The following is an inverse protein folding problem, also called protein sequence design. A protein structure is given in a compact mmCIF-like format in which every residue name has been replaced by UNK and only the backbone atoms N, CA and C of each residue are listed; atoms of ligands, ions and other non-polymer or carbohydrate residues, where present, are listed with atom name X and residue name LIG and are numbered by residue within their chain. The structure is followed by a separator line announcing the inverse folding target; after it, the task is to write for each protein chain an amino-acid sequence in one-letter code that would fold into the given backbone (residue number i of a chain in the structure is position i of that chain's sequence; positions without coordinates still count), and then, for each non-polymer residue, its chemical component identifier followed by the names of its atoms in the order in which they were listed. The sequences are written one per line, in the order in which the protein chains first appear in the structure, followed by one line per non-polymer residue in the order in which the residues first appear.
data_IF_743376026368
#
_entry.id   IF_743376026368
#
_cell.length_a   1.000
_cell.length_b   1.000
_cell.length_c   1.000
_cell.angle_alpha   90.00
_cell.angle_beta   90.00
_cell.angle_gamma   90.00
#
_symmetry.space_group_name_H-M   'P 1'
#
loop_
_entity.id
_entity.type
_entity.pdbx_description
1 polymer ?
#
# COMPACT_ATOMS: atom_id res chain seq x y z
N UNK A 1 4.27 15.22 -5.29
CA UNK A 1 4.85 13.89 -4.71
C UNK A 1 5.80 13.72 -6.47
N UNK A 2 7.03 13.53 -6.29
CA UNK A 2 7.43 12.95 -7.27
C UNK A 2 6.96 11.46 -8.00
N UNK A 3 7.04 12.08 -9.42
CA UNK A 3 6.29 10.63 -9.98
C UNK A 3 6.97 9.64 -10.34
N UNK A 4 7.01 8.41 -9.67
CA UNK A 4 7.41 6.81 -9.97
C UNK A 4 8.48 6.82 -11.03
N UNK A 5 9.41 6.64 -11.16
CA UNK A 5 10.46 6.87 -12.13
C UNK A 5 10.33 4.65 -12.32
N UNK A 6 10.72 5.00 -13.46
CA UNK A 6 11.31 3.27 -14.17
C UNK A 6 12.35 2.77 -13.20
N UNK A 7 12.10 1.84 -12.72
CA UNK A 7 13.47 0.96 -11.41
C UNK A 7 12.94 1.71 -9.93
N UNK A 8 12.01 2.42 -9.72
CA UNK A 8 11.06 2.54 -8.43
C UNK A 8 10.80 1.11 -7.62
N UNK A 9 10.94 1.23 -6.57
CA UNK A 9 10.37 -0.29 -5.91
C UNK A 9 9.29 -0.07 -4.68
N UNK A 10 8.54 -0.67 -4.59
CA UNK A 10 8.00 -0.51 -3.20
C UNK A 10 7.35 -2.26 -2.40
N UNK A 11 6.77 -1.81 -1.29
CA UNK A 11 6.96 -3.09 -0.57
C UNK A 11 5.05 -2.78 -0.06
N UNK A 12 4.58 -3.79 -0.58
CA UNK A 12 2.86 -3.54 -0.43
C UNK A 12 2.12 -4.45 0.27
N UNK A 13 1.03 -4.41 0.88
CA UNK A 13 0.18 -4.99 1.46
C UNK A 13 -1.32 -5.34 0.38
N UNK A 14 -1.40 -6.12 -0.18
CA UNK A 14 -2.51 -6.25 -1.39
C UNK A 14 -4.04 -6.37 -0.38
N UNK A 15 -4.94 -5.86 -0.96
CA UNK A 15 -6.15 -6.09 -0.14
C UNK A 15 -7.11 -6.42 -1.60
N UNK A 16 -7.50 -7.58 -2.15
CA UNK A 16 -8.01 -7.53 -3.52
C UNK A 16 -9.47 -7.74 -3.04
N UNK A 17 -10.07 -7.72 -1.40
CA UNK A 17 -11.83 -7.74 -1.00
C UNK A 17 -12.22 -6.47 -1.41
N UNK A 18 -11.56 -5.49 -1.07
CA UNK A 18 -11.96 -4.05 -1.20
C UNK A 18 -12.66 -3.90 -2.69
N UNK A 19 -11.89 -4.44 -3.90
CA UNK A 19 -11.62 -4.31 -5.07
C UNK A 19 -13.23 -3.95 -5.83
N UNK A 20 -14.24 -5.11 -5.34
CA UNK A 20 -15.67 -5.16 -6.07
C UNK A 20 -16.22 -3.64 -5.40
N UNK A 21 -15.71 -2.79 -4.38
CA UNK A 21 -16.46 -1.59 -4.05
C UNK A 21 -15.51 -0.66 -4.90
N UNK A 22 -14.39 -0.85 -4.81
CA UNK A 22 -14.02 0.19 -5.35
C UNK A 22 -12.70 0.75 -6.40
N UNK A 23 -13.07 -0.60 -6.80
CA UNK A 23 -11.69 -1.05 -8.01
C UNK A 23 -12.53 -0.15 -9.41
N UNK A 24 -13.52 0.37 -9.87
CA UNK A 24 -14.20 1.06 -10.93
C UNK A 24 -13.94 2.26 -10.21
N UNK A 25 -13.53 2.75 -9.05
CA UNK A 25 -12.75 4.50 -8.91
C UNK A 25 -11.84 4.70 -8.64
N UNK A 26 -10.57 3.64 -8.49
CA UNK A 26 -9.54 3.67 -8.67
C UNK A 26 -9.22 3.62 -10.05
N UNK A 27 -9.71 2.79 -11.23
CA UNK A 27 -9.40 3.04 -12.39
C UNK A 27 -9.39 4.38 -12.77
N UNK A 28 -10.03 5.47 -12.45
CA UNK A 28 -10.56 6.50 -12.60
C UNK A 28 -10.10 7.23 -12.13
N UNK A 29 -9.67 7.54 -10.86
CA UNK A 29 -9.16 8.37 -10.30
C UNK A 29 -7.66 8.10 -9.11
N UNK A 30 -7.52 6.92 -9.63
CA UNK A 30 -5.99 6.45 -9.23
C UNK A 30 -4.80 6.16 -9.99
N UNK A 31 -3.64 7.13 -9.21
CA UNK A 31 -3.04 7.16 -10.84
C UNK A 31 -1.91 5.98 -11.06
N UNK A 32 -2.15 4.72 -9.82
CA UNK A 32 -1.56 3.78 -10.01
C UNK A 32 -1.97 2.40 -10.63
N UNK A 33 -3.41 2.65 -10.17
CA UNK A 33 -4.37 1.55 -10.61
C UNK A 33 -4.53 1.51 -12.14
N UNK A 34 -4.81 1.97 -13.35
CA UNK A 34 -4.36 2.12 -14.42
C UNK A 34 -2.94 1.29 -15.09
N UNK A 35 -2.15 1.76 -14.18
CA UNK A 35 -1.02 0.88 -14.57
C UNK A 35 -0.24 -0.27 -13.71
N UNK A 36 -1.49 -1.07 -13.31
CA UNK A 36 -1.09 -2.12 -12.83
C UNK A 36 -1.01 -2.78 -11.06
N UNK A 37 -1.45 -1.47 -10.49
CA UNK A 37 -1.51 -1.84 -9.00
C UNK A 37 -2.82 -2.25 -8.41
N UNK A 38 -3.50 -3.40 -8.26
CA UNK A 38 -4.42 -3.63 -7.44
C UNK A 38 -4.56 -2.56 -5.92
N UNK A 39 -5.89 -2.64 -5.57
CA UNK A 39 -5.99 -2.38 -4.38
C UNK A 39 -4.81 -2.67 -3.11
N UNK A 40 -4.21 -1.55 -2.07
CA UNK A 40 -3.32 -2.05 -1.33
C UNK A 40 -2.93 -1.47 -0.42
N UNK A 41 -2.17 -1.59 0.99
CA UNK A 41 -2.05 -0.51 1.76
C UNK A 41 -0.57 -0.60 1.81
N UNK A 42 0.68 0.62 1.21
CA UNK A 42 1.74 0.93 0.85
C UNK A 42 2.27 0.67 2.43
N UNK A 43 3.21 -0.07 2.85
CA UNK A 43 4.55 -0.29 3.50
C UNK A 43 5.18 0.66 3.43
N UNK A 44 6.41 0.23 2.00
CA UNK A 44 7.69 1.39 2.27
C UNK A 44 7.95 1.70 1.03
N UNK A 45 7.88 2.85 0.42
CA UNK A 45 7.77 3.44 -1.09
C UNK A 45 8.38 4.92 -1.07
N UNK A 46 8.99 5.35 -1.69
CA UNK A 46 10.42 4.36 -2.26
C UNK A 46 11.19 3.38 -1.77
N UNK A 47 11.25 2.73 -1.99
CA UNK A 47 12.34 1.62 -1.41
C UNK A 47 14.11 1.21 -2.29
N UNK A 48 14.41 0.53 -1.66
CA UNK A 48 15.87 0.14 -2.83
C UNK A 48 15.42 -0.01 -4.60
N UNK A 49 16.24 0.90 -4.88
CA UNK A 49 15.92 1.15 -6.79
C UNK A 49 16.38 -0.30 -7.05
N UNK A 50 15.25 -1.14 -8.34
CA UNK A 50 15.51 -2.45 -9.18
C UNK A 50 16.96 -2.44 -8.98
N UNK A 51 18.04 -1.61 -10.06
CA UNK A 51 19.28 -1.86 -10.01
C UNK A 51 20.43 -2.31 -8.92
N UNK A 52 19.72 -1.53 -7.87
CA UNK A 52 20.12 -1.52 -6.70
C UNK A 52 19.93 -2.68 -5.68
N UNK A 53 19.06 -3.68 -5.56
CA UNK A 53 18.00 -4.46 -5.11
C UNK A 53 19.16 -5.88 -5.09
N UNK A 54 19.63 -6.87 -3.86
CA UNK A 54 19.96 -8.02 -3.99
C UNK A 54 19.19 -8.52 -3.38
N UNK A 55 19.58 -9.99 -3.30
CA UNK A 55 19.03 -11.17 -3.12
C UNK A 55 19.40 -10.86 -0.94
N UNK A 56 20.12 -10.64 -0.87
CA UNK A 56 20.33 -10.63 1.04
C UNK A 56 19.21 -9.44 0.99
N UNK A 57 18.68 -8.10 0.11
CA UNK A 57 18.00 -7.70 0.82
C UNK A 57 16.26 -8.14 0.73
N UNK A 58 16.30 -9.05 -0.41
CA UNK A 58 14.82 -10.15 -0.25
C UNK A 58 14.73 -10.58 0.62
N UNK A 59 15.69 -11.86 0.75
CA UNK A 59 16.10 -11.99 2.44
C UNK A 59 15.29 -11.62 3.85
N UNK A 60 16.14 -10.16 3.54
CA UNK A 60 15.57 -9.57 4.88
C UNK A 60 14.24 -9.09 4.90
N UNK A 61 13.82 -9.02 3.68
CA UNK A 61 12.04 -8.91 3.55
C UNK A 61 11.39 -10.24 4.07
N UNK A 62 11.82 -10.74 3.76
CA UNK A 62 11.71 -12.93 3.90
C UNK A 62 11.47 -12.93 5.19
N UNK A 63 12.30 -12.60 6.24
CA UNK A 63 12.88 -12.85 7.62
C UNK A 63 11.43 -12.20 8.27
N UNK A 64 11.49 -10.85 8.19
CA UNK A 64 10.65 -9.78 8.75
C UNK A 64 9.08 -10.46 8.23
N UNK A 65 8.96 -11.03 6.89
CA UNK A 65 7.24 -11.11 6.71
C UNK A 65 7.33 -12.93 7.69
N UNK A 66 7.93 -13.82 7.55
CA UNK A 66 8.16 -14.86 8.02
C UNK A 66 7.67 -14.69 10.20
N UNK A 67 8.55 -13.64 10.46
CA UNK A 67 7.97 -13.03 11.70
C UNK A 67 6.86 -12.73 11.87
N UNK A 68 5.95 -12.24 10.95
CA UNK A 68 4.70 -11.20 11.37
C UNK A 68 3.80 -12.13 10.74
N UNK A 69 2.52 -12.43 11.36
CA UNK A 69 1.78 -12.90 11.97
C UNK A 69 0.42 -12.02 10.49
N UNK A 70 -0.21 -12.92 10.11
CA UNK A 70 -1.73 -12.68 9.01
C UNK A 70 -2.26 -11.40 9.95
N UNK A 71 -2.48 -10.15 9.39
CA UNK A 71 -3.24 -8.65 9.37
C UNK A 71 -4.75 -9.16 9.34
N UNK A 72 -5.66 -9.53 10.44
CA UNK A 72 -6.99 -9.03 10.01
C UNK A 72 -6.98 -7.89 10.09
N UNK A 73 -7.58 -7.01 8.77
CA UNK A 73 -8.80 -5.87 8.32
C UNK A 73 -9.33 -5.72 8.46
N UNK A 74 -9.93 -4.49 8.97
CA UNK A 74 -11.48 -3.87 8.87
C UNK A 74 -11.30 -2.76 8.01
N UNK A 75 -12.44 -2.77 6.89
CA UNK A 75 -11.96 -1.39 6.42
C UNK A 75 -13.67 -0.49 6.71
N UNK A 76 -14.06 0.14 7.76
CA UNK A 76 -15.26 0.73 8.11
C UNK A 76 -15.17 2.06 8.09
N UNK A 77 -14.28 2.99 7.88
CA UNK A 77 -14.57 4.39 7.54
C UNK A 77 -13.41 4.93 6.25
N UNK A 78 -14.31 6.37 5.42
CA UNK A 78 -13.23 6.97 4.38
C UNK A 78 -12.67 7.89 5.23
N UNK A 79 -11.15 7.95 4.89
CA UNK A 79 -10.18 9.18 5.23
C UNK A 79 -10.06 9.85 4.21
N UNK A 80 -9.49 11.57 4.44
CA UNK A 80 -9.05 12.32 3.41
C UNK A 80 -7.87 12.93 3.70
N UNK A 81 -6.92 12.88 2.97
CA UNK A 81 -5.94 14.01 3.00
C UNK A 81 -6.24 15.19 1.94
N UNK A 82 -6.00 16.63 1.94
CA UNK A 82 -6.09 17.12 1.07
C UNK A 82 -6.17 17.04 -0.44
N UNK A 83 -5.62 15.82 -1.28
CA UNK A 83 -5.92 15.18 -2.39
C UNK A 83 -6.06 14.08 -2.67
N UNK A 84 -6.25 13.14 -1.34
CA UNK A 84 -6.38 11.88 -1.42
C UNK A 84 -7.69 11.58 -0.70
N UNK A 85 -8.28 10.53 -1.27
CA UNK A 85 -9.78 9.81 -0.40
C UNK A 85 -8.93 8.27 -0.51
N UNK A 86 -9.59 7.55 0.93
CA UNK A 86 -8.66 6.43 1.03
C UNK A 86 -9.39 5.41 2.11
N UNK A 87 -9.41 4.53 2.08
CA UNK A 87 -10.01 3.10 3.04
C UNK A 87 -8.97 3.54 4.85
N UNK A 88 -9.93 3.69 5.61
CA UNK A 88 -8.88 3.12 6.93
C UNK A 88 -8.68 1.71 7.27
N UNK A 89 -7.60 1.08 7.44
CA UNK A 89 -7.50 0.00 7.64
C UNK A 89 -7.45 -0.43 9.06
N UNK A 90 -8.08 -1.02 9.69
CA UNK A 90 -7.98 -1.08 10.85
C UNK A 90 -7.96 -2.67 11.68
N UNK A 91 -7.31 -2.90 12.68
CA UNK A 91 -6.45 -2.10 13.62
C UNK A 91 -5.19 -1.78 12.71
N UNK A 92 -4.72 -0.28 12.65
CA UNK A 92 -3.59 -0.37 12.40
C UNK A 92 -2.33 -0.66 12.77
N UNK A 93 -2.22 -0.94 13.85
CA UNK A 93 -0.96 -1.12 14.76
C UNK A 93 -0.03 -2.34 14.24
N UNK A 94 -0.82 -3.74 13.89
CA UNK A 94 -0.25 -4.37 12.72
C UNK A 94 0.52 -4.07 11.89
N UNK A 95 0.24 -2.88 10.81
CA UNK A 95 0.44 -2.70 10.25
C UNK A 95 2.12 -1.23 10.41
N UNK A 96 1.66 -0.44 11.38
CA UNK A 96 2.60 0.27 12.09
C UNK A 96 3.95 -0.75 12.39
N UNK A 97 4.01 -1.65 13.15
CA UNK A 97 4.84 -2.61 13.05
C UNK A 97 5.36 -2.96 12.12
N UNK A 98 4.70 -3.40 11.09
CA UNK A 98 5.61 -4.13 9.70
C UNK A 98 6.43 -3.01 9.18
N UNK A 99 5.85 -1.64 9.26
CA UNK A 99 6.16 -0.58 8.64
C UNK A 99 8.17 -0.03 9.44
N UNK A 100 7.69 -0.37 10.64
CA UNK A 100 8.95 -0.24 11.91
C UNK A 100 10.02 -1.74 11.57
N UNK A 101 9.25 -2.07 11.34
CA UNK A 101 10.42 -3.42 11.31
C UNK A 101 11.40 -3.00 9.97
N UNK A 102 10.23 -2.76 8.83
CA UNK A 102 11.06 -2.58 7.43
C UNK A 102 11.82 -1.39 7.89
N UNK A 103 11.27 -0.15 8.08
CA UNK A 103 12.26 1.28 8.19
C UNK A 103 13.64 0.62 8.89
N UNK A 104 13.16 0.02 10.19
CA UNK A 104 14.56 -0.09 11.66
C UNK A 104 15.63 -0.95 10.27
N UNK A 105 15.18 -2.26 9.30
CA UNK A 105 16.49 -2.59 8.78
C UNK A 105 17.24 -1.92 7.48
N UNK A 106 16.18 -0.91 6.92
CA UNK A 106 16.80 0.16 5.87
C UNK A 106 16.37 1.49 6.02
N UNK A 107 17.09 1.75 7.39
CA UNK A 107 17.19 3.59 7.51
C UNK A 107 16.74 4.37 7.08
N UNK A 108 17.74 4.28 5.53
CA UNK A 108 17.74 5.28 5.02
C UNK A 108 16.90 5.33 3.85
N UNK A 109 15.94 4.75 3.85
CA UNK A 109 14.46 4.49 3.32
C UNK A 109 13.11 4.41 3.80
N UNK A 110 12.65 6.08 3.94
CA UNK A 110 11.45 6.05 5.02
C UNK A 110 10.23 6.22 3.61
N UNK A 111 9.56 5.98 4.51
CA UNK A 111 8.05 6.09 3.88
C UNK A 111 7.83 7.06 3.36
N UNK A 112 7.41 7.18 1.96
CA UNK A 112 7.56 8.64 1.45
C UNK A 112 8.28 9.59 0.97
N UNK A 113 9.81 9.00 1.58
CA UNK A 113 10.85 10.10 1.83
C UNK A 113 10.79 10.88 2.92
N UNK A 114 10.05 10.54 4.16
CA UNK A 114 9.13 10.99 5.40
C UNK A 114 8.84 12.19 4.95
N UNK A 115 7.91 12.70 4.16
CA UNK A 115 7.25 13.88 3.85
C UNK A 115 5.87 14.27 4.76
N UNK A 116 5.36 12.76 5.07
CA UNK A 116 4.05 12.56 5.81
C UNK A 116 4.11 11.85 7.11
N UNK A 117 5.00 12.54 7.78
CA UNK A 117 5.60 12.42 9.18
C UNK A 117 5.67 10.81 9.88
N UNK A 118 5.90 10.80 11.14
CA UNK A 118 6.15 9.79 11.68
C UNK A 118 5.72 9.58 12.95
N UNK A 119 4.93 8.31 13.32
CA UNK A 119 4.79 7.18 12.33
C UNK A 119 3.70 7.68 10.85
N UNK A 120 3.52 7.15 9.79
CA UNK A 120 2.76 7.58 8.55
C UNK A 120 1.14 7.13 9.04
N UNK A 121 0.30 7.42 8.48
CA UNK A 121 -0.73 7.11 8.58
C UNK A 121 -1.23 5.99 7.66
N UNK A 122 -1.40 4.56 8.15
CA UNK A 122 -1.64 3.24 6.92
C UNK A 122 -2.67 3.59 6.28
N UNK A 123 -2.79 3.64 4.87
CA UNK A 123 -4.40 4.09 3.91
C UNK A 123 -3.90 3.10 2.98
N UNK A 124 -4.86 3.03 2.53
CA UNK A 124 -5.65 2.48 1.27
C UNK A 124 -6.11 3.38 0.02
N UNK A 125 -5.27 3.59 -1.11
CA UNK A 125 -5.97 5.02 -1.63
C UNK A 125 -7.30 4.22 -2.76
N UNK A 126 -8.07 5.18 -2.44
CA UNK A 126 -9.06 4.85 -3.47
C UNK A 126 -9.03 6.32 -4.86
N UNK A 127 -8.79 7.44 -4.64
CA UNK A 127 -8.67 8.30 -5.69
C UNK A 127 -7.51 9.47 -5.27
N UNK A 128 -6.81 9.45 -5.93
CA UNK A 128 -5.56 10.67 -5.83
C UNK A 128 -6.16 12.28 -6.35
N UNK A 129 -7.10 12.70 -6.47
CA UNK A 129 -7.55 14.28 -6.72
C UNK A 129 -8.19 14.52 -5.44
N UNK A 130 -9.12 15.92 -5.71
CA UNK A 130 -9.32 16.70 -4.34
C UNK A 130 -10.60 15.79 -4.01
N UNK A 131 -10.67 15.16 -2.78
CA UNK A 131 -12.22 14.59 -1.87
C UNK A 131 -13.09 15.41 -2.56
N UNK A 132 -13.01 16.96 -2.19
CA UNK A 132 -14.50 17.19 -2.42
C UNK A 132 -15.64 17.09 -3.44
N UNK A 133 -14.27 16.71 -4.27
CA UNK A 133 -15.32 16.47 -5.98
C UNK A 133 -15.56 15.11 -5.99
N UNK A 134 -15.86 14.40 -4.80
CA UNK A 134 -15.83 13.10 -4.90
C UNK A 134 -17.03 12.79 -4.11
N UNK A 135 -17.87 13.42 -3.68
CA UNK A 135 -19.38 12.97 -3.17
C UNK A 135 -20.25 12.18 -3.39
N UNK A 136 -20.06 11.58 -4.87
CA UNK A 136 -20.92 10.41 -5.45
C UNK A 136 -20.06 9.65 -5.13
N UNK A 137 -18.67 9.31 -5.07
CA UNK A 137 -18.24 8.38 -4.97
C UNK A 137 -17.94 7.95 -3.79
N UNK A 138 -18.09 8.61 -2.42
CA UNK A 138 -17.79 8.69 -0.87
C UNK A 138 -19.35 8.07 -0.39
N UNK A 139 -20.98 8.62 -1.25
CA UNK A 139 -21.79 8.00 -0.95
C UNK A 139 -21.88 6.14 -1.31
N UNK A 140 -21.49 6.02 -2.63
CA UNK A 140 -21.09 4.70 -3.49
C UNK A 140 -20.56 3.77 -2.18
N UNK A 141 -19.40 4.28 -1.90
CA UNK A 141 -18.48 3.08 -1.27
C UNK A 141 -19.19 3.05 0.35
N UNK A 142 -19.41 3.78 0.87
CA UNK A 142 -20.13 3.53 2.17
C UNK A 142 -21.12 3.11 2.11
N UNK A 143 -22.22 2.49 0.86
CA UNK A 143 -22.79 1.26 1.29
C UNK A 143 -22.28 -0.10 1.09
N UNK A 144 -21.15 -0.03 0.86
CA UNK A 144 -20.37 -1.23 0.96
C UNK A 144 -19.30 -1.73 2.12
N UNK A 145 -19.62 0.04 2.78
CA UNK A 145 -18.45 -0.99 3.79
C UNK A 145 -19.46 -1.12 5.37
N UNK A 146 -18.81 -1.92 6.14
CA UNK A 146 -17.26 -2.34 6.32
C UNK A 146 -17.07 -3.32 5.81
N UNK A 147 -16.03 -3.44 4.81
CA UNK A 147 -15.09 -4.72 4.29
C UNK A 147 -13.96 -5.15 5.09
N UNK A 148 -14.04 -6.59 4.95
CA UNK A 148 -13.28 -7.11 6.24
C UNK A 148 -11.87 -8.05 5.02
N UNK A 149 -10.88 -8.23 5.64
CA UNK A 149 -9.50 -8.82 4.87
C UNK A 149 -8.62 -9.51 5.66
N UNK A 150 -8.19 -10.64 5.47
CA UNK A 150 -7.00 -10.94 5.75
C UNK A 150 -5.47 -10.84 4.91
N UNK A 151 -4.78 -10.05 5.46
CA UNK A 151 -3.42 -10.31 4.51
C UNK A 151 -2.50 -10.78 4.83
N UNK A 152 -2.16 -11.72 4.20
CA UNK A 152 -1.04 -13.21 4.76
C UNK A 152 0.60 -12.86 4.09
N UNK A 153 0.46 -12.13 3.15
CA UNK A 153 1.86 -12.00 2.57
C UNK A 153 1.66 -10.27 2.06
N UNK A 154 3.69 -9.87 2.28
CA UNK A 154 4.36 -8.41 1.77
C UNK A 154 4.53 -9.05 0.34
N UNK A 155 4.36 -8.10 -0.57
CA UNK A 155 4.48 -7.88 -2.37
C UNK A 155 5.45 -6.65 -2.24
N UNK A 156 6.68 -7.26 -3.21
CA UNK A 156 7.79 -6.18 -3.90
C UNK A 156 6.75 -6.07 -5.20
N UNK A 157 7.04 -4.61 -5.48
CA UNK A 157 6.68 -4.31 -6.71
C UNK A 157 7.45 -3.48 -7.41
N UNK A 158 7.59 -3.40 -8.72
CA UNK A 158 8.70 -2.66 -9.47
C UNK A 158 8.06 -1.60 -10.26
N UNK A 159 8.51 -1.20 -10.27
CA UNK A 159 7.93 0.36 -11.87
C UNK A 159 8.82 0.00 -13.41
N UNK A 160 7.72 -0.49 -14.08
CA UNK A 160 8.65 -0.91 -15.51
C UNK A 160 8.20 0.31 -16.24
N UNK A 161 8.56 0.24 -17.38
CA UNK A 161 8.33 1.54 -18.32
C UNK A 161 6.80 1.72 -18.72
N UNK A 162 5.81 0.49 -18.51
CA UNK A 162 4.55 0.44 -18.71
C UNK A 162 3.45 0.46 -17.75
N UNK A 163 4.08 -0.13 -16.88
CA UNK A 163 3.18 -0.22 -15.30
C UNK A 163 4.24 -0.60 -13.99
N UNK A 164 3.46 -0.92 -13.28
CA UNK A 164 4.16 -2.03 -12.10
C UNK A 164 3.93 -3.36 -11.97
N UNK A 165 5.30 -3.82 -12.31
CA UNK A 165 5.08 -5.50 -12.24
C UNK A 165 4.87 -5.88 -10.87
N UNK A 166 5.02 -6.98 -9.89
CA UNK A 166 5.58 -7.93 -8.75
C UNK A 166 6.26 -8.65 -9.23
N UNK A 167 7.58 -8.49 -8.55
CA UNK A 167 8.90 -9.73 -8.64
C UNK A 167 8.90 -10.18 -7.79
N UNK A 168 8.20 -10.18 -6.29
CA UNK A 168 8.32 -11.62 -5.29
C UNK A 168 7.21 -10.90 -4.68
N UNK A 169 7.05 -12.38 -3.58
CA UNK A 169 5.69 -12.15 -2.76
C UNK A 169 6.34 -13.08 -1.70
N UNK A 170 6.34 -12.31 -0.03
CA UNK A 170 6.81 -12.78 1.06
C UNK A 170 5.88 -13.22 1.76
N UNK A 171 5.77 -14.65 2.16
CA UNK A 171 4.57 -14.97 3.02
C UNK A 171 4.60 -14.82 4.42
N UNK A 172 3.59 -14.56 5.19
CA UNK A 172 3.67 -13.99 6.53
C UNK A 172 3.76 -15.59 7.43
N UNK A 173 3.92 -15.64 8.77
CA UNK A 173 4.08 -16.83 9.53
C UNK A 173 2.45 -17.38 9.39
N UNK A 174 2.31 -18.80 9.12
CA UNK A 174 1.65 -19.69 9.02
C UNK A 174 1.23 -19.85 10.45
#
# INVERSE_FOLDING_TARGET
MTSAQVGDTGLILLVPEVEPAIGRWREQYDSVAPLGVPAHVTVLYPWIPAGRLTEADCDGVAEIAGATDPIELTFAAIGRFPDVLWLDPQPSGPILALIAAVTARWPDYLPYGGQYGDPPVPHLTVADTDPDQLGAVVADIEQALPISSTVGELSLVVRQAEGWSFDRRFPFRS
#
